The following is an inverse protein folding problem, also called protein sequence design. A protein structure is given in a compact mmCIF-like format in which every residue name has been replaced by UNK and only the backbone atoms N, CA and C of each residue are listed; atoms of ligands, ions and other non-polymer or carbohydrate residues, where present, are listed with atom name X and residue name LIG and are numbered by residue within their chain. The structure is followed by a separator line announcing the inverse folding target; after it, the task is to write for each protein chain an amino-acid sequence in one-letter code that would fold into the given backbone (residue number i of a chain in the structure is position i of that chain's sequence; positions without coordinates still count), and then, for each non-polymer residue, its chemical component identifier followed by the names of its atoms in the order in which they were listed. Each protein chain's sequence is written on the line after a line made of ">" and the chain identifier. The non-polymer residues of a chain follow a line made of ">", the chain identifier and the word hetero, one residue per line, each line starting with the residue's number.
data_IF_598461367244
#
_entry.id   IF_598461367244
#
_cell.length_a   1.000
_cell.length_b   1.000
_cell.length_c   1.000
_cell.angle_alpha   90.00
_cell.angle_beta   90.00
_cell.angle_gamma   90.00
#
_symmetry.space_group_name_H-M   'P 1'
#
loop_
_entity.id
_entity.type
_entity.pdbx_description
1 polymer ?
#
# COMPACT_ATOMS: atom_id res chain seq x y z
N UNK A 1 2.08 -4.69 25.39
CA UNK A 1 2.08 -5.71 24.78
C UNK A 1 1.63 -5.62 23.80
N UNK A 2 1.64 -6.20 23.03
CA UNK A 2 1.04 -6.51 21.47
C UNK A 2 0.47 -8.00 21.22
N UNK A 3 -0.37 -7.95 20.00
CA UNK A 3 -1.04 -9.20 19.22
C UNK A 3 -0.50 -9.55 18.52
N UNK A 4 0.18 -10.75 18.29
CA UNK A 4 1.24 -11.02 17.43
C UNK A 4 0.32 -11.49 15.78
N UNK A 5 1.15 -10.51 14.78
CA UNK A 5 -0.13 -10.39 13.58
C UNK A 5 0.72 -11.03 12.56
N UNK A 6 0.89 -11.24 11.64
CA UNK A 6 1.46 -11.09 10.36
C UNK A 6 0.28 -10.93 9.20
N UNK A 7 0.37 -10.17 8.53
CA UNK A 7 -0.23 -9.20 7.64
C UNK A 7 -0.13 -10.21 6.05
N UNK A 8 -1.20 -10.57 5.49
CA UNK A 8 -1.04 -12.09 4.53
C UNK A 8 -2.40 -11.96 3.95
N UNK A 9 -2.34 -10.50 2.81
CA UNK A 9 -3.34 -9.90 2.15
C UNK A 9 -3.67 -10.95 0.91
N UNK A 10 -4.89 -10.98 0.31
CA UNK A 10 -4.96 -11.25 -0.94
C UNK A 10 -5.92 -10.44 -2.14
N UNK A 11 -5.63 -11.13 -3.31
CA UNK A 11 -6.03 -10.32 -4.18
C UNK A 11 -7.18 -11.26 -4.96
N UNK A 12 -8.41 -10.81 -4.73
CA UNK A 12 -9.86 -10.94 -5.66
C UNK A 12 -10.31 -10.50 -7.14
N UNK A 13 -9.70 -11.38 -7.96
CA UNK A 13 -9.79 -11.00 -9.49
C UNK A 13 -10.76 -11.81 -9.76
N UNK A 14 -12.03 -11.39 -10.22
CA UNK A 14 -13.10 -11.83 -10.38
C UNK A 14 -13.59 -13.26 -9.99
N UNK A 15 -13.58 -13.54 -8.32
CA UNK A 15 -13.59 -14.54 -8.14
C UNK A 15 -12.26 -15.49 -7.59
N UNK A 16 -11.15 -14.70 -8.75
CA UNK A 16 -9.78 -15.64 -8.50
C UNK A 16 -9.19 -15.54 -7.17
N UNK A 17 -8.59 -15.74 -6.34
CA UNK A 17 -7.59 -15.54 -5.33
C UNK A 17 -5.87 -15.67 -5.63
N UNK A 18 -5.89 -14.67 -5.69
CA UNK A 18 -4.37 -14.74 -5.68
C UNK A 18 -3.45 -14.38 -4.17
N UNK A 19 -2.22 -14.70 -4.11
CA UNK A 19 -1.71 -14.42 -2.94
C UNK A 19 -0.77 -12.92 -3.17
N UNK A 20 -0.74 -12.00 -1.71
CA UNK A 20 0.34 -11.06 -1.91
C UNK A 20 1.01 -11.25 -0.93
N UNK A 21 2.17 -10.59 -1.20
CA UNK A 21 2.74 -9.54 -1.82
C UNK A 21 3.17 -10.79 -3.17
N UNK A 22 3.80 -10.43 -4.50
CA UNK A 22 3.78 -11.38 -5.68
C UNK A 22 5.01 -12.05 -5.52
N UNK A 23 4.99 -13.43 -5.17
CA UNK A 23 5.40 -14.57 -4.34
C UNK A 23 4.58 -15.28 -5.09
N UNK A 24 6.68 -16.82 -5.38
CA UNK A 24 5.99 -17.69 -5.89
C UNK A 24 4.70 -18.26 -5.99
N UNK A 25 3.54 -18.13 -4.44
CA UNK A 25 2.36 -18.78 -4.47
C UNK A 25 1.12 -18.02 -5.80
N UNK A 26 1.90 -16.69 -5.64
CA UNK A 26 1.16 -15.86 -6.80
C UNK A 26 1.12 -16.27 -8.09
N UNK A 27 2.40 -16.94 -9.02
CA UNK A 27 3.12 -17.23 -9.88
C UNK A 27 2.75 -18.89 -10.35
N UNK A 28 2.75 -19.77 -9.37
CA UNK A 28 2.28 -20.85 -9.25
C UNK A 28 0.52 -21.05 -9.58
N UNK A 29 -0.04 -20.05 -8.66
CA UNK A 29 -1.18 -20.26 -9.35
C UNK A 29 -1.85 -19.29 -10.72
N UNK A 30 -1.04 -18.56 -11.13
CA UNK A 30 -0.91 -17.61 -12.34
C UNK A 30 -0.59 -18.70 -13.44
N UNK A 31 0.41 -18.94 -13.31
CA UNK A 31 1.28 -19.66 -14.36
C UNK A 31 1.67 -21.51 -14.42
N UNK A 32 1.04 -21.82 -12.73
CA UNK A 32 1.53 -23.45 -12.83
C UNK A 32 2.77 -23.28 -12.71
N UNK A 33 3.81 -22.21 -12.41
CA UNK A 33 5.43 -22.55 -12.41
C UNK A 33 5.65 -22.83 -10.34
N UNK A 34 6.47 -23.91 -10.98
CA UNK A 34 6.87 -24.15 -9.28
C UNK A 34 8.57 -24.09 -8.78
N UNK A 35 9.32 -23.41 -9.67
CA UNK A 35 10.55 -23.37 -9.53
C UNK A 35 10.98 -21.74 -9.50
N UNK A 36 11.63 -20.88 -8.83
CA UNK A 36 12.03 -19.90 -9.20
C UNK A 36 12.60 -19.26 -10.17
N UNK A 37 13.42 -20.49 -11.30
CA UNK A 37 13.46 -20.00 -12.63
C UNK A 37 12.65 -19.70 -13.70
N UNK A 38 11.73 -20.90 -13.24
CA UNK A 38 10.62 -21.20 -14.10
C UNK A 38 9.46 -19.24 -14.30
N UNK A 39 9.68 -18.81 -12.78
CA UNK A 39 8.49 -17.78 -12.69
C UNK A 39 9.71 -16.33 -13.11
N UNK A 40 10.82 -16.61 -13.19
CA UNK A 40 11.51 -15.62 -13.81
C UNK A 40 11.80 -15.31 -15.27
N UNK A 41 11.97 -16.71 -15.79
CA UNK A 41 11.78 -16.77 -17.09
C UNK A 41 10.11 -16.26 -17.68
N UNK A 42 9.05 -16.88 -17.14
CA UNK A 42 7.82 -16.46 -17.26
C UNK A 42 7.70 -15.39 -16.80
N UNK A 43 8.42 -14.37 -16.18
CA UNK A 43 8.39 -12.95 -16.05
C UNK A 43 9.06 -12.13 -17.31
N UNK A 44 9.94 -13.07 -17.70
CA UNK A 44 10.92 -12.12 -19.18
C UNK A 44 10.48 -12.34 -19.69
N UNK A 45 9.98 -13.46 -20.53
CA UNK A 45 9.00 -13.60 -21.80
C UNK A 45 8.15 -12.71 -21.63
N UNK A 46 6.88 -12.13 -20.55
CA UNK A 46 6.23 -11.13 -20.49
C UNK A 46 6.37 -9.67 -20.87
N UNK A 47 7.82 -9.53 -20.02
CA UNK A 47 8.23 -7.94 -20.19
C UNK A 47 8.82 -8.03 -21.18
N UNK A 48 9.24 -8.59 -21.85
CA UNK A 48 10.52 -8.63 -23.34
C UNK A 48 9.81 -7.84 -24.24
N UNK A 49 8.46 -8.13 -24.88
CA UNK A 49 7.60 -7.47 -25.80
C UNK A 49 7.35 -6.20 -25.23
N UNK A 50 7.61 -5.46 -23.99
CA UNK A 50 7.38 -4.46 -23.79
C UNK A 50 8.37 -3.54 -22.90
N UNK A 51 9.48 -4.26 -22.71
CA UNK A 51 10.24 -3.83 -21.93
C UNK A 51 10.87 -2.14 -22.26
N UNK A 52 10.83 -1.14 -21.47
CA UNK A 52 11.46 -0.01 -21.82
C UNK A 52 12.69 0.43 -20.53
N UNK A 53 13.60 0.40 -20.91
CA UNK A 53 14.55 1.05 -20.31
C UNK A 53 14.52 2.67 -19.32
N UNK A 54 13.75 3.58 -19.61
CA UNK A 54 13.28 4.41 -18.59
C UNK A 54 11.53 4.23 -18.49
N UNK A 55 11.23 4.04 -17.92
CA UNK A 55 9.36 3.55 -17.67
C UNK A 55 9.26 5.09 -17.24
N UNK A 56 8.43 6.04 -18.09
CA UNK A 56 8.01 7.20 -17.75
C UNK A 56 6.48 7.22 -17.15
N UNK A 57 5.75 5.85 -16.73
CA UNK A 57 4.68 5.84 -16.08
C UNK A 57 4.64 4.54 -15.72
N UNK A 58 3.46 4.12 -14.87
CA UNK A 58 2.99 3.25 -13.74
C UNK A 58 2.64 2.01 -14.33
N UNK A 59 2.22 1.47 -15.70
CA UNK A 59 2.07 0.68 -16.59
C UNK A 59 3.41 0.27 -16.92
N UNK A 60 3.94 0.99 -17.62
CA UNK A 60 5.67 0.22 -17.87
C UNK A 60 6.52 0.13 -16.79
N UNK A 61 6.21 0.79 -15.43
CA UNK A 61 7.15 0.27 -14.58
C UNK A 61 6.82 -0.66 -14.28
N UNK A 62 4.95 -1.30 -14.13
CA UNK A 62 4.78 -2.64 -13.49
C UNK A 62 5.09 -3.61 -14.56
N UNK A 63 4.73 -3.10 -15.87
CA UNK A 63 5.15 -4.40 -16.52
C UNK A 63 6.85 -4.73 -16.83
N UNK A 64 7.53 -4.14 -16.42
CA UNK A 64 8.86 -4.07 -16.27
C UNK A 64 9.40 -4.95 -14.98
N UNK A 65 8.38 -5.07 -14.30
CA UNK A 65 8.92 -5.62 -12.67
C UNK A 65 8.35 -6.86 -12.95
N UNK A 66 7.02 -7.17 -13.11
CA UNK A 66 5.82 -8.47 -13.01
C UNK A 66 5.33 -8.76 -14.42
N UNK A 67 5.70 -8.75 -15.73
CA UNK A 67 4.86 -8.67 -16.49
C UNK A 67 3.66 -8.47 -16.77
N UNK A 68 2.89 -8.72 -18.01
CA UNK A 68 1.51 -8.48 -18.52
C UNK A 68 0.70 -8.56 -17.62
N UNK A 69 0.73 -10.12 -17.58
CA UNK A 69 -0.57 -10.96 -17.02
C UNK A 69 -0.96 -10.19 -15.20
N UNK A 70 0.29 -10.20 -14.61
CA UNK A 70 0.26 -9.62 -12.90
C UNK A 70 -0.16 -8.48 -13.13
N UNK A 71 0.13 -7.43 -13.74
CA UNK A 71 -0.25 -5.88 -14.18
C UNK A 71 -1.50 -6.36 -14.43
N UNK A 72 -2.11 -6.37 -15.58
CA UNK A 72 -3.57 -6.54 -16.18
C UNK A 72 -4.48 -6.91 -14.55
N UNK A 73 -4.00 -8.04 -14.25
CA UNK A 73 -4.57 -8.96 -13.23
C UNK A 73 -5.20 -8.26 -11.91
N UNK A 74 -3.61 -8.29 -11.46
CA UNK A 74 -3.56 -7.49 -9.65
C UNK A 74 -3.16 -5.96 -9.75
N UNK A 75 -3.09 -5.55 -10.44
CA UNK A 75 -2.06 -3.91 -10.25
C UNK A 75 -3.36 -3.02 -10.87
N UNK A 76 -3.48 -2.95 -12.29
CA UNK A 76 -3.70 -2.10 -13.12
C UNK A 76 -5.27 -1.44 -12.52
N UNK A 77 -6.45 -2.36 -12.11
CA UNK A 77 -7.73 -1.63 -11.86
C UNK A 77 -7.82 -1.67 -10.42
N UNK A 78 -7.16 -2.30 -9.83
CA UNK A 78 -6.80 -1.68 -8.76
C UNK A 78 -6.33 -0.60 -7.73
N UNK A 79 -5.06 0.14 -9.12
CA UNK A 79 -4.23 0.70 -8.94
C UNK A 79 -5.26 2.41 -9.02
N UNK A 80 -5.75 1.96 -10.73
CA UNK A 80 -6.58 2.90 -11.06
C UNK A 80 -7.82 3.22 -10.24
N UNK A 81 -8.19 2.12 -9.55
CA UNK A 81 -9.65 2.99 -8.64
C UNK A 81 -9.01 3.94 -7.51
N UNK A 82 -7.97 3.16 -6.64
CA UNK A 82 -6.88 4.14 -5.83
C UNK A 82 -7.21 5.39 -5.87
N UNK A 83 -6.45 5.79 -7.42
CA UNK A 83 -6.10 6.95 -7.76
C UNK A 83 -7.21 7.91 -8.68
N UNK A 84 -8.27 7.34 -9.05
CA UNK A 84 -9.18 8.21 -9.67
C UNK A 84 -8.36 8.33 -11.33
N UNK A 85 -7.46 7.79 -11.58
CA UNK A 85 -6.42 7.92 -13.10
C UNK A 85 -6.14 6.59 -13.64
N UNK A 86 -5.99 6.52 -15.10
CA UNK A 86 -5.31 5.66 -15.80
C UNK A 86 -3.65 5.22 -15.44
N UNK A 87 -3.21 4.04 -15.35
CA UNK A 87 -1.99 3.72 -14.99
C UNK A 87 -1.29 4.57 -15.75
N UNK A 88 -1.26 4.50 -17.01
CA UNK A 88 -0.38 5.69 -18.13
C UNK A 88 -0.40 6.75 -17.79
N UNK A 89 -0.89 7.72 -16.66
CA UNK A 89 -0.79 8.63 -16.51
C UNK A 89 -0.10 8.76 -15.01
N UNK A 90 0.08 7.66 -14.16
CA UNK A 90 0.54 7.79 -13.04
C UNK A 90 1.84 7.83 -12.96
N UNK A 91 2.43 8.65 -12.01
CA UNK A 91 4.34 8.01 -11.95
C UNK A 91 4.78 6.87 -11.83
N UNK A 92 6.05 6.36 -12.04
CA UNK A 92 6.58 5.34 -12.73
C UNK A 92 6.78 4.95 -10.64
N UNK A 93 7.19 5.62 -10.36
CA UNK A 93 8.02 5.53 -8.58
C UNK A 93 6.66 5.09 -7.68
N UNK A 94 5.43 5.42 -8.01
CA UNK A 94 4.48 4.60 -6.91
C UNK A 94 4.46 3.52 -7.13
N UNK A 95 4.67 2.51 -8.06
CA UNK A 95 4.96 0.94 -7.82
C UNK A 95 5.98 0.20 -8.10
N UNK A 96 7.21 1.02 -8.16
CA UNK A 96 8.90 1.41 -7.59
C UNK A 96 8.95 0.49 -6.80
N UNK A 97 8.48 0.12 -5.29
CA UNK A 97 8.42 -0.61 -4.19
C UNK A 97 7.64 -1.08 -4.03
N UNK A 98 7.01 -2.32 -5.52
CA UNK A 98 5.91 -3.62 -5.42
C UNK A 98 7.41 -4.80 -4.60
N UNK A 99 6.89 -5.42 -3.75
CA UNK A 99 7.99 -6.36 -3.64
C UNK A 99 7.74 -7.58 -4.29
N UNK A 100 8.58 -8.12 -5.35
CA UNK A 100 9.08 -9.67 -6.10
C UNK A 100 9.39 -10.64 -5.55
N UNK A 101 8.92 -11.44 -4.84
CA UNK A 101 9.63 -12.67 -4.34
C UNK A 101 9.38 -13.69 -4.90
N UNK A 102 10.71 -14.30 -4.97
CA UNK A 102 11.21 -15.35 -5.65
C UNK A 102 11.21 -17.34 -4.74
N UNK A 103 10.28 -16.82 -3.33
CA UNK A 103 10.30 -17.78 -2.83
C UNK A 103 8.98 -17.94 -2.29
N UNK A 104 8.15 -18.71 -1.28
CA UNK A 104 6.63 -19.24 -0.74
C UNK A 104 6.80 -18.67 0.39
N UNK A 105 6.21 -17.29 0.56
CA UNK A 105 5.93 -16.53 1.49
C UNK A 105 5.14 -15.80 1.38
N UNK A 106 3.67 -15.67 2.08
CA UNK A 106 3.07 -14.65 2.40
C UNK A 106 2.72 -13.59 3.02
N UNK A 107 3.73 -13.73 3.23
CA UNK A 107 4.10 -12.37 4.63
C UNK A 107 4.33 -11.05 3.67
N UNK A 108 3.00 -9.95 4.23
CA UNK A 108 3.26 -8.78 3.22
C UNK A 108 5.04 -7.75 3.69
N UNK A 109 5.08 -8.13 4.84
CA UNK A 109 6.72 -7.14 5.55
C UNK A 109 7.64 -8.14 5.70
N UNK A 110 8.82 -7.58 5.69
CA UNK A 110 10.10 -8.20 5.79
C UNK A 110 10.46 -7.59 7.55
N UNK A 111 9.77 -6.92 7.72
CA UNK A 111 10.16 -6.79 9.32
C UNK A 111 10.14 -8.28 10.45
N UNK A 112 10.76 -7.83 11.60
CA UNK A 112 11.43 -9.13 12.30
C UNK A 112 9.82 -9.37 13.50
N UNK A 113 9.68 -7.96 13.87
CA UNK A 113 8.72 -7.91 14.30
C UNK A 113 7.41 -7.70 14.31
N UNK A 114 6.06 -8.07 14.15
CA UNK A 114 4.99 -7.59 13.38
C UNK A 114 3.78 -8.08 14.48
N UNK A 115 2.88 -6.69 14.90
CA UNK A 115 1.37 -7.04 15.65
C UNK A 115 1.40 -5.90 15.69
N UNK A 116 0.08 -6.24 16.69
CA UNK A 116 -1.00 -5.04 16.70
C UNK A 116 -0.88 -4.15 18.30
N UNK A 117 -0.56 -3.49 18.50
CA UNK A 117 -0.98 -3.13 19.78
C UNK A 117 -2.32 -3.52 20.70
N UNK A 118 -1.94 -4.82 21.99
CA UNK A 118 -3.40 -4.52 22.48
C UNK A 118 -3.66 -3.40 23.31
N UNK A 119 -5.07 -2.94 23.37
CA UNK A 119 -5.71 -2.06 23.52
C UNK A 119 -5.74 -0.73 22.44
N UNK A 120 -5.02 -0.76 21.53
CA UNK A 120 -4.77 0.07 20.49
C UNK A 120 -3.70 1.04 20.18
N UNK A 121 -3.50 1.77 19.03
CA UNK A 121 -2.52 2.48 18.60
C UNK A 121 -2.62 3.77 19.79
N UNK A 122 -3.73 4.72 20.32
CA UNK A 122 -3.72 5.75 20.99
C UNK A 122 -3.01 5.40 22.69
N UNK A 123 -3.59 4.54 23.24
CA UNK A 123 -2.74 3.99 24.40
C UNK A 123 -1.46 3.78 24.17
N UNK A 124 -0.55 2.88 23.05
CA UNK A 124 0.89 3.09 22.84
C UNK A 124 1.12 4.58 22.67
N UNK A 125 0.86 5.18 21.41
CA UNK A 125 1.31 6.20 21.58
C UNK A 125 1.14 7.67 23.35
N UNK A 126 0.41 7.37 23.96
CA UNK A 126 0.04 7.90 25.21
C UNK A 126 1.13 7.62 26.26
N UNK A 127 1.01 5.98 26.36
CA UNK A 127 2.88 5.44 26.87
C UNK A 127 3.73 5.98 26.47
N UNK A 128 4.22 6.30 25.31
CA UNK A 128 5.33 6.94 24.06
C UNK A 128 5.65 8.21 24.96
N UNK A 129 4.84 8.75 25.17
CA UNK A 129 4.38 10.30 25.21
C UNK A 129 4.35 10.99 26.72
N UNK A 130 4.28 9.59 27.88
CA UNK A 130 4.38 9.79 29.20
C UNK A 130 5.72 10.73 29.80
N UNK A 131 5.48 11.36 30.48
CA UNK A 131 6.55 12.91 30.80
C UNK A 131 6.36 14.01 29.84
N UNK A 132 5.80 13.94 28.34
CA UNK A 132 5.85 14.78 27.64
C UNK A 132 4.78 15.58 27.42
N UNK A 133 5.09 17.46 28.07
CA UNK A 133 3.59 18.01 27.76
C UNK A 133 3.13 17.82 25.81
N UNK A 134 2.00 17.75 26.20
CA UNK A 134 0.85 17.44 24.83
C UNK A 134 -0.19 18.42 24.84
N UNK A 135 -0.35 19.06 24.23
CA UNK A 135 -1.06 20.22 23.50
C UNK A 135 -1.96 19.87 22.47
N UNK A 136 -3.39 19.23 22.64
CA UNK A 136 -4.53 19.03 21.50
C UNK A 136 -5.31 20.10 21.27
N UNK A 137 -5.67 20.27 19.77
CA UNK A 137 -6.61 21.24 19.64
C UNK A 137 -5.52 22.05 19.05
N UNK A 138 -4.84 22.34 18.74
CA UNK A 138 -3.46 23.08 18.33
C UNK A 138 -2.96 23.04 17.06
N UNK A 139 -3.77 24.65 16.46
CA UNK A 139 -3.06 24.61 14.65
C UNK A 139 -1.66 25.51 14.86
N UNK A 140 -0.71 24.21 14.76
CA UNK A 140 0.76 24.84 14.54
C UNK A 140 0.61 26.23 13.60
N UNK A 141 0.55 25.91 12.48
CA UNK A 141 0.68 27.18 11.57
C UNK A 141 0.01 28.44 11.57
N UNK A 142 -1.21 28.78 12.33
CA UNK A 142 -1.96 29.42 13.01
C UNK A 142 -1.44 30.53 14.07
N UNK A 143 -0.57 29.54 14.76
CA UNK A 143 0.27 29.76 16.29
C UNK A 143 1.75 29.65 15.93
N UNK A 144 1.93 29.70 14.53
CA UNK A 144 3.85 29.31 14.57
C UNK A 144 4.59 30.20 15.21
N UNK A 145 4.72 31.39 15.49
CA UNK A 145 5.43 32.32 16.34
C UNK A 145 5.41 32.17 17.62
N UNK A 146 4.55 31.63 18.41
CA UNK A 146 4.25 31.62 19.72
C UNK A 146 5.13 30.64 19.84
N UNK A 147 4.58 29.38 19.12
CA UNK A 147 5.10 27.62 19.77
C UNK A 147 6.57 27.01 19.00
N UNK A 148 7.11 27.91 18.06
CA UNK A 148 8.32 28.52 17.41
C UNK A 148 9.45 28.94 18.80
N UNK A 149 9.11 29.78 19.70
CA UNK A 149 9.56 30.14 20.66
C UNK A 149 9.38 29.51 21.91
N UNK A 150 8.98 28.36 22.40
CA UNK A 150 9.04 27.49 23.33
C UNK A 150 10.17 25.97 22.62
N UNK A 151 10.60 26.04 22.21
CA UNK A 151 11.66 24.85 21.67
C UNK A 151 12.83 25.36 21.01
N UNK A 152 13.74 25.14 20.64
CA UNK A 152 14.83 24.96 20.59
C UNK A 152 14.75 24.68 18.62
N UNK A 153 13.82 23.65 18.41
CA UNK A 153 14.36 22.75 17.53
C UNK A 153 12.70 22.63 17.42
N UNK A 154 12.10 22.93 15.89
CA UNK A 154 10.48 22.32 15.18
C UNK A 154 10.73 21.50 14.38
N UNK A 155 9.95 20.28 14.98
CA UNK A 155 9.59 18.88 13.64
C UNK A 155 8.33 19.23 13.32
N UNK A 156 8.09 18.90 12.37
CA UNK A 156 6.74 19.67 11.60
C UNK A 156 6.27 18.49 10.53
N UNK A 157 5.04 17.57 11.22
CA UNK A 157 4.77 16.56 10.49
C UNK A 157 3.05 17.00 10.07
N UNK A 158 3.23 17.87 9.32
CA UNK A 158 1.78 18.46 8.87
C UNK A 158 2.07 18.51 7.55
N UNK A 159 0.78 19.25 6.25
CA UNK A 159 1.06 19.24 5.14
C UNK A 159 2.56 20.15 4.94
N UNK A 160 3.13 19.45 4.16
CA UNK A 160 4.40 20.37 3.83
C UNK A 160 3.80 21.55 2.98
N UNK A 161 3.28 21.42 1.87
CA UNK A 161 2.79 22.60 1.24
C UNK A 161 1.82 23.75 2.04
N UNK A 162 1.29 22.97 2.78
CA UNK A 162 0.68 24.60 4.21
C UNK A 162 1.71 24.78 5.00
N UNK A 163 2.84 24.40 5.00
CA UNK A 163 3.63 25.04 6.03
C UNK A 163 4.76 25.91 5.37
N UNK A 164 4.72 26.26 3.91
CA UNK A 164 5.35 26.91 3.07
C UNK A 164 4.32 27.62 2.00
N UNK A 165 3.02 27.95 2.67
CA UNK A 165 1.60 28.47 2.64
C UNK A 165 1.29 28.61 0.95
N UNK A 166 1.50 27.37 0.46
CA UNK A 166 0.96 26.81 -0.86
C UNK A 166 2.00 27.59 -1.91
N UNK A 167 3.29 28.41 -1.34
CA UNK A 167 4.07 29.07 -2.78
C UNK A 167 4.45 28.26 -3.80
N UNK A 168 4.26 26.73 -3.32
CA UNK A 168 4.88 26.30 -5.25
C UNK A 168 3.61 25.48 -5.39
N UNK A 169 2.31 25.53 -5.22
CA UNK A 169 0.99 25.16 -5.13
C UNK A 169 0.75 23.93 -4.60
N UNK A 170 -0.27 23.12 -4.67
CA UNK A 170 -0.89 21.84 -3.50
C UNK A 170 -0.25 20.72 -4.18
N UNK A 171 -0.08 20.02 -3.36
CA UNK A 171 0.12 18.40 -3.41
C UNK A 171 -1.02 17.58 -3.49
N UNK A 172 -1.01 17.15 -4.43
CA UNK A 172 -2.11 16.18 -5.02
C UNK A 172 -1.94 15.04 -3.95
N UNK A 173 -3.34 14.48 -3.05
CA UNK A 173 -3.46 13.57 -2.87
C UNK A 173 -5.32 12.46 -2.72
N UNK A 174 -5.46 11.48 -2.42
CA UNK A 174 -6.29 10.46 -2.36
C UNK A 174 -7.12 10.45 -1.16
N UNK A 175 -8.59 11.05 -1.08
CA UNK A 175 -9.14 10.38 0.14
C UNK A 175 -9.82 9.34 0.30
N UNK A 176 -9.44 8.10 1.35
CA UNK A 176 -9.75 7.12 1.06
C UNK A 176 -11.54 7.42 2.28
N UNK A 177 -12.77 6.79 1.71
CA UNK A 177 -14.30 6.64 2.32
C UNK A 177 -14.35 4.77 2.72
N UNK A 178 -14.47 4.96 4.25
CA UNK A 178 -14.40 3.81 4.92
C UNK A 178 -15.89 3.56 5.02
N UNK A 179 -16.76 2.41 4.32
CA UNK A 179 -18.28 2.12 4.48
C UNK A 179 -18.07 0.58 5.86
N UNK A 180 -19.04 0.90 6.88
CA UNK A 180 -18.43 0.45 8.12
C UNK A 180 -19.91 -0.58 8.30
N UNK A 181 -19.77 -1.68 8.20
CA UNK A 181 -20.93 -3.22 8.71
C UNK A 181 -20.71 -4.13 9.67
N UNK A 182 -21.76 -4.38 10.15
CA UNK A 182 -21.42 -5.32 11.24
C UNK A 182 -22.21 -6.19 11.13
N UNK A 183 -22.13 -7.68 10.55
CA UNK A 183 -22.90 -8.69 10.07
C UNK A 183 -22.82 -9.69 11.21
N UNK A 184 -23.77 -9.94 10.81
CA UNK A 184 -24.47 -11.60 11.86
C UNK A 184 -23.65 -12.65 11.73
N UNK A 185 -22.53 -12.44 11.21
CA UNK A 185 -21.26 -13.93 11.24
C UNK A 185 -19.89 -13.84 11.32
N UNK A 186 -19.52 -15.14 12.33
CA UNK A 186 -18.35 -14.88 12.96
C UNK A 186 -17.06 -14.53 12.00
N UNK A 187 -17.16 -14.97 10.65
CA UNK A 187 -15.82 -14.85 9.86
C UNK A 187 -16.74 -14.83 8.37
N UNK A 188 -16.67 -13.43 7.37
CA UNK A 188 -16.97 -12.88 6.41
C UNK A 188 -16.69 -13.62 5.21
N UNK A 189 -15.15 -13.60 4.97
CA UNK A 189 -14.45 -13.70 4.14
C UNK A 189 -13.04 -14.13 4.38
N UNK A 190 -13.07 -15.11 5.91
CA UNK A 190 -11.57 -15.69 5.63
C UNK A 190 -10.37 -15.51 6.11
N UNK A 191 -10.29 -13.99 5.74
CA UNK A 191 -8.91 -13.25 5.57
C UNK A 191 -9.20 -11.86 5.99
N UNK A 192 -8.45 -11.53 7.40
CA UNK A 192 -8.00 -9.85 7.84
C UNK A 192 -8.30 -8.98 6.55
N UNK A 193 -7.76 -8.86 5.31
CA UNK A 193 -7.49 -7.94 4.19
C UNK A 193 -7.98 -8.57 2.48
N UNK A 194 -8.85 -8.50 2.14
CA UNK A 194 -8.77 -8.92 0.25
C UNK A 194 -8.62 -7.59 -0.52
N UNK A 195 -8.11 -7.29 -1.39
CA UNK A 195 -8.12 -6.40 -2.21
C UNK A 195 -8.78 -6.99 -3.58
N UNK A 196 -9.43 -6.19 -4.18
CA UNK A 196 -10.46 -6.60 -5.20
C UNK A 196 -9.59 -5.73 -6.48
N UNK A 197 -9.18 -6.54 -7.14
CA UNK A 197 -8.37 -5.96 -7.93
C UNK A 197 -9.27 -5.96 -9.57
N UNK A 198 -10.20 -6.38 -9.78
CA UNK A 198 -10.69 -6.32 -10.96
C UNK A 198 -11.56 -5.03 -11.29
N UNK A 199 -12.28 -4.78 -12.50
CA UNK A 199 -12.39 -3.23 -12.79
C UNK A 199 -13.69 -3.13 -12.39
N UNK A 200 -14.74 -4.12 -12.21
CA UNK A 200 -16.14 -4.09 -12.05
C UNK A 200 -16.84 -3.76 -10.47
N UNK A 201 -16.06 -4.52 -9.97
CA UNK A 201 -16.04 -4.33 -8.50
C UNK A 201 -15.74 -2.24 -8.02
N UNK A 202 -16.57 -1.46 -7.15
CA UNK A 202 -16.25 -0.63 -7.31
C UNK A 202 -15.86 -0.09 -6.37
N UNK A 203 -14.99 -1.00 -5.14
CA UNK A 203 -13.89 -0.53 -4.25
C UNK A 203 -12.76 -1.30 -4.17
N UNK A 204 -12.37 -0.98 -3.41
CA UNK A 204 -10.35 -1.41 -3.41
C UNK A 204 -10.25 -2.30 -2.54
N UNK A 205 -10.61 -2.91 -1.11
CA UNK A 205 -10.86 -3.65 -0.43
C UNK A 205 -11.96 -3.47 0.58
N UNK A 206 -12.06 -4.81 1.63
CA UNK A 206 -12.63 -5.22 2.29
C UNK A 206 -11.52 -5.64 3.33
#
# INVERSE_FOLDING_TARGET
>A
VFNRYTNSPVANYKGELYNLPFNMNTFNKMWGVVTPAEAEAKIEEQRAAHFTAEPKNLEEQAINLVGTDIYEKLVKHYTEKQWGRPCTELPAFIIKRLPVRLIFDNNYFNALYQGIPNGGYTQMVANMLQGVEVRLGVNYLANKAELDALADRVIYTGPIDAYFDYSLGTLQYRSVRFETETLACPNYQGNAVINYTDAETPYTRI
#
